data_IF_768946401243
#
_entry.id   IF_768946401243
#
_cell.length_a   1.000
_cell.length_b   1.000
_cell.length_c   1.000
_cell.angle_alpha   90.00
_cell.angle_beta   90.00
_cell.angle_gamma   90.00
#
_symmetry.space_group_name_H-M   'P 1'
#
loop_
_entity.id
_entity.type
_entity.pdbx_description
1 polymer ?
#
# COMPACT_ATOMS: atom_id res chain seq x y z
N UNK A 1 -12.25 -18.83 6.93
CA UNK A 1 -12.54 -17.07 6.22
C UNK A 1 -13.85 -16.45 6.80
N UNK A 2 -14.96 -17.66 7.10
CA UNK A 2 -16.17 -16.77 7.60
C UNK A 2 -16.24 -16.34 9.11
N UNK A 3 -15.27 -17.08 10.39
CA UNK A 3 -14.81 -16.58 11.01
C UNK A 3 -14.06 -15.42 11.46
N UNK A 4 -13.27 -15.33 10.68
CA UNK A 4 -12.06 -14.16 10.93
C UNK A 4 -12.94 -12.95 10.57
N UNK A 5 -14.15 -12.96 9.58
CA UNK A 5 -14.56 -11.48 8.86
C UNK A 5 -15.58 -11.68 10.26
N UNK A 6 -16.53 -12.39 10.75
CA UNK A 6 -17.12 -12.33 11.65
C UNK A 6 -16.61 -11.97 13.06
N UNK A 7 -15.19 -12.10 13.40
CA UNK A 7 -14.50 -11.79 14.36
C UNK A 7 -14.12 -9.92 13.86
N UNK A 8 -13.56 -9.73 13.11
CA UNK A 8 -13.68 -8.62 11.88
C UNK A 8 -14.74 -7.72 12.32
N UNK A 9 -16.11 -8.29 12.08
CA UNK A 9 -17.11 -7.22 12.14
C UNK A 9 -17.64 -7.01 13.82
N UNK A 10 -17.05 -8.01 14.61
CA UNK A 10 -17.20 -7.93 16.02
C UNK A 10 -15.75 -6.52 16.55
N UNK A 11 -14.74 -6.71 16.02
CA UNK A 11 -14.15 -5.67 16.38
C UNK A 11 -14.94 -3.78 15.60
N UNK A 12 -15.19 -3.96 14.57
CA UNK A 12 -15.39 -3.19 14.06
C UNK A 12 -16.61 -2.20 14.77
N UNK A 13 -18.06 -3.17 15.95
CA UNK A 13 -19.08 -2.81 16.71
C UNK A 13 -18.32 -2.58 17.79
N UNK A 14 -17.51 -3.02 18.00
CA UNK A 14 -16.50 -2.53 19.00
C UNK A 14 -15.80 -0.92 19.25
N UNK A 15 -15.02 -1.23 18.37
CA UNK A 15 -14.14 0.13 18.03
C UNK A 15 -14.32 1.39 16.80
N UNK A 16 -15.50 1.23 16.08
CA UNK A 16 -16.25 1.83 15.45
C UNK A 16 -15.25 1.68 13.83
N UNK A 17 -15.82 1.77 12.70
CA UNK A 17 -15.07 1.02 11.13
C UNK A 17 -13.77 1.57 11.42
N UNK A 18 -13.07 1.17 10.81
CA UNK A 18 -11.39 1.34 10.17
C UNK A 18 -11.45 2.76 9.47
N UNK A 19 -10.62 3.22 9.78
CA UNK A 19 -10.02 4.55 9.19
C UNK A 19 -8.93 4.41 8.02
N UNK A 20 -8.08 3.74 8.23
CA UNK A 20 -6.77 3.04 7.08
C UNK A 20 -6.94 1.30 7.03
N UNK A 21 -6.62 1.30 5.67
CA UNK A 21 -6.44 0.11 5.35
C UNK A 21 -4.95 0.32 4.61
N UNK A 22 -4.14 -0.27 5.33
CA UNK A 22 -2.60 -0.59 4.86
C UNK A 22 -2.16 -2.50 3.93
N UNK A 23 -1.68 -2.34 3.02
CA UNK A 23 -1.63 -3.69 2.13
C UNK A 23 0.06 -3.33 2.29
N UNK A 24 1.09 -4.59 2.85
CA UNK A 24 1.91 -4.52 2.98
C UNK A 24 2.83 -6.05 2.36
N UNK A 25 3.71 -5.83 1.02
CA UNK A 25 3.79 -6.99 -0.13
C UNK A 25 5.53 -7.11 0.39
N UNK A 26 5.66 -8.93 0.36
CA UNK A 26 6.91 -8.71 0.68
C UNK A 26 8.07 -8.21 -0.38
N UNK A 27 9.22 -7.90 -0.31
CA UNK A 27 10.04 -7.65 -1.27
C UNK A 27 11.28 -8.66 -1.26
N UNK A 28 11.36 -9.93 -2.59
CA UNK A 28 12.61 -10.39 -2.49
C UNK A 28 13.29 -10.02 -3.12
N UNK A 29 13.78 -8.71 -2.67
CA UNK A 29 14.78 -7.60 -2.85
C UNK A 29 15.37 -6.72 -1.90
N UNK A 30 15.28 -7.60 -0.48
CA UNK A 30 15.62 -7.12 0.78
C UNK A 30 17.12 -7.61 0.91
N UNK A 31 17.61 -6.41 0.98
CA UNK A 31 18.99 -7.24 1.58
C UNK A 31 18.99 -8.74 2.32
N UNK A 32 18.29 -8.53 3.74
CA UNK A 32 18.25 -9.48 4.59
C UNK A 32 17.68 -11.17 4.02
N UNK A 33 16.98 -11.04 2.55
CA UNK A 33 16.64 -12.04 1.59
C UNK A 33 18.19 -12.67 0.77
N UNK A 34 18.26 -11.12 0.14
CA UNK A 34 20.03 -11.60 -0.50
C UNK A 34 21.14 -12.32 -0.14
N UNK A 35 21.54 -11.71 1.31
CA UNK A 35 22.35 -12.18 1.90
C UNK A 35 22.74 -13.62 2.11
N UNK A 36 21.21 -13.83 2.70
CA UNK A 36 20.65 -14.90 3.23
C UNK A 36 21.04 -16.36 1.72
N UNK A 37 21.19 -15.78 0.85
CA UNK A 37 21.19 -16.92 -0.48
C UNK A 37 22.43 -17.65 -0.75
N UNK A 38 22.77 -18.71 -1.11
CA UNK A 38 23.38 -19.33 -1.10
C UNK A 38 23.73 -19.41 -2.70
N UNK A 39 25.49 -19.10 -3.25
CA UNK A 39 25.53 -19.41 -4.71
C UNK A 39 24.57 -18.56 -5.72
N UNK A 40 23.64 -19.31 -6.65
CA UNK A 40 22.96 -18.95 -7.25
C UNK A 40 21.66 -18.89 -7.09
N UNK A 41 21.11 -19.29 -5.95
CA UNK A 41 19.88 -19.40 -5.12
C UNK A 41 19.28 -18.38 -5.63
N UNK A 42 17.86 -18.39 -6.09
CA UNK A 42 16.83 -17.49 -6.34
C UNK A 42 15.82 -17.14 -5.23
N UNK A 43 15.69 -16.36 -4.71
CA UNK A 43 14.66 -15.57 -3.35
C UNK A 43 12.99 -16.86 -3.67
N UNK A 44 12.59 -16.66 -4.62
CA UNK A 44 11.59 -17.67 -4.74
C UNK A 44 11.53 -18.90 -4.80
N UNK A 45 12.76 -19.79 -4.53
CA UNK A 45 12.84 -21.07 -4.46
C UNK A 45 13.28 -21.53 -2.65
N UNK A 46 12.84 -19.73 -2.08
CA UNK A 46 13.78 -20.03 -0.40
C UNK A 46 12.54 -19.80 0.38
N UNK A 47 11.68 -20.24 0.29
CA UNK A 47 10.14 -19.79 1.04
C UNK A 47 10.32 -19.67 2.54
N UNK A 48 11.19 -20.28 3.29
CA UNK A 48 11.55 -20.14 4.75
C UNK A 48 12.47 -19.00 4.63
N UNK A 49 13.11 -18.61 4.05
CA UNK A 49 14.00 -17.29 3.83
C UNK A 49 12.68 -16.36 4.11
N UNK A 50 12.03 -16.41 3.12
CA UNK A 50 11.03 -15.08 2.66
C UNK A 50 10.06 -14.97 3.77
N UNK A 51 9.65 -15.86 4.54
CA UNK A 51 8.68 -16.12 5.28
C UNK A 51 9.29 -15.10 6.74
N UNK A 52 10.23 -15.76 7.20
CA UNK A 52 11.17 -15.34 8.41
C UNK A 52 11.27 -13.86 8.11
N UNK A 53 12.00 -13.64 7.33
CA UNK A 53 12.34 -12.21 6.80
C UNK A 53 11.01 -11.28 6.89
N UNK A 54 10.05 -11.50 5.99
CA UNK A 54 8.30 -10.87 6.01
C UNK A 54 8.46 -10.51 7.67
N UNK A 55 7.98 -11.19 7.95
CA UNK A 55 7.59 -11.84 9.90
C UNK A 55 8.33 -10.72 10.20
N UNK A 56 9.39 -10.82 10.23
CA UNK A 56 9.96 -9.55 10.85
C UNK A 56 10.19 -8.39 10.45
N UNK A 57 9.90 -7.66 9.27
CA UNK A 57 9.84 -7.03 8.68
C UNK A 57 8.00 -6.50 8.99
N UNK A 58 7.25 -7.44 9.08
CA UNK A 58 5.50 -6.94 9.14
C UNK A 58 5.77 -6.59 10.64
N UNK A 59 6.77 -7.00 11.55
CA UNK A 59 6.72 -7.15 13.28
C UNK A 59 6.90 -5.83 13.60
N UNK A 60 8.36 -5.04 12.34
CA UNK A 60 9.06 -4.22 12.35
C UNK A 60 7.73 -3.25 12.46
N UNK A 61 6.96 -3.05 10.68
CA UNK A 61 5.96 -2.30 10.37
C UNK A 61 4.83 -1.94 11.65
N UNK A 62 4.40 -3.15 12.13
CA UNK A 62 3.44 -3.36 13.57
C UNK A 62 3.89 -2.44 14.45
N UNK A 63 4.83 -2.65 14.64
CA UNK A 63 5.78 -1.56 15.83
C UNK A 63 5.39 -0.33 15.67
N UNK A 64 5.63 0.39 14.47
CA UNK A 64 5.79 1.32 13.73
C UNK A 64 4.50 2.19 13.83
N UNK A 65 3.50 1.81 13.58
CA UNK A 65 1.95 1.78 13.46
C UNK A 65 1.02 2.01 15.07
N UNK A 66 1.37 0.98 15.41
CA UNK A 66 0.86 1.13 16.69
C UNK A 66 1.63 1.99 18.06
N UNK A 67 3.24 1.19 18.18
CA UNK A 67 3.87 2.17 18.94
C UNK A 67 4.83 3.84 18.64
N UNK A 68 5.00 3.49 17.62
CA UNK A 68 5.76 4.69 17.08
C UNK A 68 4.68 5.93 16.72
N UNK A 69 2.95 5.78 16.75
CA UNK A 69 2.11 6.11 16.10
C UNK A 69 2.05 7.15 15.26
N UNK A 70 2.91 6.17 13.59
CA UNK A 70 3.16 7.13 12.70
C UNK A 70 1.79 7.67 12.25
N UNK A 71 0.55 6.87 12.22
CA UNK A 71 -0.83 7.72 11.82
C UNK A 71 -1.32 7.90 12.97
N UNK A 72 -0.87 8.28 14.39
CA UNK A 72 -1.44 9.00 15.34
C UNK A 72 -1.67 7.59 16.11
N UNK A 73 -2.62 7.83 17.06
CA UNK A 73 -2.78 7.15 18.27
C UNK A 73 -3.69 5.88 17.82
N UNK A 74 -3.45 4.51 17.81
CA UNK A 74 -4.78 3.52 17.42
C UNK A 74 -4.93 2.37 18.37
N UNK A 75 -6.24 2.30 18.02
CA UNK A 75 -7.20 1.66 19.42
C UNK A 75 -7.14 0.45 18.72
N UNK A 76 -7.24 0.37 17.84
CA UNK A 76 -7.65 -1.38 17.21
C UNK A 76 -7.09 -1.60 15.73
N UNK A 77 -6.67 -2.75 16.00
CA UNK A 77 -5.92 -3.27 14.44
C UNK A 77 -6.82 -4.78 14.15
N UNK A 78 -6.58 -5.42 13.14
CA UNK A 78 -6.96 -6.76 12.85
C UNK A 78 -5.90 -6.56 11.50
N UNK A 79 -5.30 -7.57 11.22
CA UNK A 79 -4.29 -7.82 10.33
C UNK A 79 -4.69 -9.15 10.03
N UNK A 80 -4.11 -10.08 8.12
CA UNK A 80 -4.46 -10.86 7.69
C UNK A 80 -3.16 -11.50 6.56
N UNK A 81 -2.48 -12.33 6.74
CA UNK A 81 -1.83 -12.91 5.75
C UNK A 81 -1.70 -13.73 4.58
N UNK A 82 -2.04 -13.39 3.67
CA UNK A 82 -2.35 -14.18 2.34
C UNK A 82 -1.15 -14.15 1.59
N UNK A 83 -1.24 -15.31 0.84
CA UNK A 83 0.21 -15.46 -0.15
C UNK A 83 -0.34 -15.20 -1.57
N UNK A 84 0.33 -14.17 -2.49
CA UNK A 84 0.27 -13.47 -3.56
C UNK A 84 0.24 -14.92 -4.50
N UNK A 85 0.15 -14.70 -5.51
CA UNK A 85 0.58 -15.39 -6.79
C UNK A 85 2.08 -15.60 -7.15
N UNK A 86 2.78 -16.51 -6.90
CA UNK A 86 4.22 -17.11 -6.79
C UNK A 86 4.77 -17.19 -5.70
N UNK A 87 3.95 -16.97 -4.40
CA UNK A 87 4.11 -17.62 -2.95
C UNK A 87 4.59 -16.59 -2.15
N UNK A 88 4.96 -15.50 -2.60
CA UNK A 88 4.95 -14.42 -1.65
C UNK A 88 4.36 -13.67 -0.64
N UNK A 89 4.62 -13.52 0.85
CA UNK A 89 3.97 -13.08 1.73
C UNK A 89 2.78 -11.63 0.95
N UNK A 90 1.73 -11.63 1.36
CA UNK A 90 1.30 -10.19 1.80
C UNK A 90 0.53 -9.86 3.21
N UNK A 91 0.13 -9.00 3.25
CA UNK A 91 -0.35 -8.54 5.17
C UNK A 91 -1.17 -7.57 4.22
N UNK A 92 -2.63 -7.70 4.56
CA UNK A 92 -3.89 -6.97 4.47
C UNK A 92 -3.81 -6.23 6.62
N UNK A 93 -3.95 -4.59 6.46
CA UNK A 93 -4.15 -4.11 7.86
C UNK A 93 -4.77 -3.34 7.68
N UNK A 94 -6.23 -3.51 8.93
CA UNK A 94 -6.94 -2.76 9.01
C UNK A 94 -6.35 -1.35 10.45
N UNK A 95 -6.40 -0.38 10.50
CA UNK A 95 -6.55 0.31 11.66
C UNK A 95 -7.74 1.35 12.06
N UNK A 96 -8.16 1.02 13.44
CA UNK A 96 -9.36 1.92 14.07
C UNK A 96 -8.01 2.99 15.04
N UNK A 97 -8.46 4.54 13.95
CA UNK A 97 -7.75 5.66 15.28
C UNK A 97 -8.43 5.89 16.33
N UNK A 98 -7.95 6.21 17.66
CA UNK A 98 -8.41 7.20 18.65
C UNK A 98 -8.85 8.77 17.82
N UNK A 99 -10.18 9.31 18.40
CA UNK A 99 -10.93 10.15 18.73
C UNK A 99 -10.08 11.45 17.98
N UNK A 100 -8.80 11.70 18.67
CA UNK A 100 -8.21 12.81 18.56
C UNK A 100 -7.11 12.77 17.01
N UNK A 101 -7.04 11.63 16.94
CA UNK A 101 -6.38 10.86 15.67
C UNK A 101 -6.95 10.66 14.38
N UNK A 102 -7.58 11.25 14.30
CA UNK A 102 -8.87 10.82 13.36
C UNK A 102 -8.41 11.40 11.65
N UNK A 103 -8.49 10.93 10.76
CA UNK A 103 -8.09 11.98 9.61
C UNK A 103 -9.56 12.50 9.20
N UNK A 104 -9.90 13.94 9.30
CA UNK A 104 -11.11 14.47 8.72
C UNK A 104 -11.06 14.76 7.39
N UNK A 105 -10.08 15.48 6.80
CA UNK A 105 -9.87 16.50 6.41
C UNK A 105 -8.88 16.22 5.03
N UNK A 106 -9.13 17.14 3.55
CA UNK A 106 -7.75 16.97 3.15
C UNK A 106 -6.49 16.74 3.45
N UNK A 107 -6.17 17.90 4.01
CA UNK A 107 -4.78 18.25 4.76
C UNK A 107 -4.57 16.85 5.84
N UNK A 108 -5.31 16.52 6.58
CA UNK A 108 -5.18 15.38 7.45
C UNK A 108 -4.63 14.18 6.32
N UNK A 109 -5.36 13.60 5.17
CA UNK A 109 -5.11 12.73 4.49
C UNK A 109 -3.83 13.15 3.53
N UNK A 110 -3.43 14.20 3.45
CA UNK A 110 -2.20 14.18 2.65
C UNK A 110 -0.77 14.65 3.32
N UNK A 111 -1.36 14.51 4.67
CA UNK A 111 0.18 14.80 5.63
C UNK A 111 0.43 13.17 6.24
N UNK A 112 -0.85 12.09 5.30
CA UNK A 112 -0.45 10.86 5.55
C UNK A 112 0.12 9.70 4.21
N UNK A 113 -1.10 10.24 3.09
CA UNK A 113 -0.99 9.70 1.89
C UNK A 113 -0.65 10.24 1.05
N UNK A 114 0.30 9.53 0.13
CA UNK A 114 0.39 10.50 -1.24
C UNK A 114 0.41 9.75 -2.13
N UNK A 115 -0.35 9.94 -3.97
CA UNK A 115 -0.19 9.46 -5.33
C UNK A 115 0.35 9.80 -5.68
N UNK A 116 1.23 10.80 -5.13
CA UNK A 116 2.42 11.91 -6.63
C UNK A 116 3.94 10.45 -6.30
N UNK A 117 4.66 10.93 -7.55
CA UNK A 117 6.16 10.80 -7.82
C UNK A 117 6.67 11.84 -6.97
N UNK A 118 7.37 10.89 -5.52
CA UNK A 118 8.44 12.26 -4.93
C UNK A 118 9.11 13.25 -6.50
N UNK A 119 9.61 14.60 -5.55
CA UNK A 119 10.41 15.18 -6.22
C UNK A 119 12.03 14.46 -6.73
N UNK A 120 12.25 14.13 -7.51
CA UNK A 120 13.84 13.57 -7.40
C UNK A 120 15.10 14.52 -6.90
N UNK A 121 15.00 15.61 -7.33
CA UNK A 121 15.89 16.62 -6.77
C UNK A 121 15.85 16.60 -5.16
N UNK A 122 14.96 16.96 -4.47
CA UNK A 122 14.90 16.69 -2.93
C UNK A 122 14.54 15.26 -2.46
N UNK A 123 14.25 14.61 -2.89
CA UNK A 123 14.65 13.09 -2.22
C UNK A 123 14.61 12.28 -3.19
N UNK A 124 15.82 12.06 -3.92
CA UNK A 124 16.00 10.72 -4.68
C UNK A 124 15.61 9.21 -3.92
N UNK A 125 15.86 9.16 -2.94
CA UNK A 125 16.04 7.43 -2.58
C UNK A 125 14.28 6.99 -2.76
N UNK A 126 13.22 8.00 -2.15
CA UNK A 126 11.77 8.17 -2.44
C UNK A 126 11.72 7.83 -3.34
N UNK A 127 11.63 8.48 -4.68
CA UNK A 127 11.59 8.37 -5.73
C UNK A 127 11.96 7.38 -6.41
N UNK A 128 13.39 6.42 -6.44
CA UNK A 128 13.41 5.67 -6.71
C UNK A 128 12.70 4.00 -6.28
N UNK A 129 12.16 4.05 -4.77
CA UNK A 129 11.25 3.32 -4.38
C UNK A 129 10.23 3.31 -4.67
N UNK A 130 9.47 4.39 -4.69
CA UNK A 130 7.77 4.92 -5.10
C UNK A 130 8.22 3.94 -7.11
N UNK A 131 8.71 4.49 -7.91
CA UNK A 131 8.97 4.16 -9.03
C UNK A 131 9.55 2.92 -9.34
N UNK A 132 10.04 1.91 -8.42
CA UNK A 132 10.45 0.43 -8.46
C UNK A 132 9.23 0.34 -7.73
N UNK A 133 8.39 0.25 -6.76
CA UNK A 133 7.74 -0.56 -5.67
C UNK A 133 5.82 0.25 -5.79
N UNK A 134 5.52 1.24 -6.64
CA UNK A 134 4.02 2.14 -5.92
C UNK A 134 4.12 2.20 -7.25
N UNK A 135 4.19 1.76 -8.60
CA UNK A 135 3.59 2.07 -9.89
C UNK A 135 2.86 1.08 -9.74
N UNK A 136 1.53 1.56 -10.32
CA UNK A 136 0.67 0.19 -10.93
C UNK A 136 1.12 -0.03 -11.90
N UNK A 137 1.02 -1.26 -12.36
CA UNK A 137 1.94 -2.03 -13.12
C UNK A 137 1.28 -1.71 -14.78
N UNK A 138 1.97 -1.21 -15.78
CA UNK A 138 1.01 -1.08 -16.90
C UNK A 138 0.14 -1.81 -17.34
N UNK A 139 -1.52 -1.76 -17.99
CA UNK A 139 -2.49 -1.96 -17.81
C UNK A 139 -3.46 -1.24 -18.68
N UNK A 140 -4.78 -1.87 -18.99
CA UNK A 140 -5.81 -1.29 -20.08
C UNK A 140 -5.23 -1.52 -21.74
N UNK A 141 -5.08 -0.46 -22.64
CA UNK A 141 -4.71 -0.79 -23.78
C UNK A 141 -2.73 -0.98 -24.08
N UNK A 142 -2.37 -0.42 -22.71
CA UNK A 142 -0.75 -0.77 -22.82
C UNK A 142 -0.60 -2.28 -22.44
N UNK A 143 -1.56 -3.07 -21.85
CA UNK A 143 -1.33 -4.44 -21.77
C UNK A 143 -2.62 -5.17 -21.13
N UNK A 144 -3.30 -5.33 -22.35
CA UNK A 144 -4.70 -5.95 -22.06
C UNK A 144 -4.54 -7.32 -21.00
N UNK A 145 -3.61 -8.05 -21.16
CA UNK A 145 -3.03 -9.30 -19.81
C UNK A 145 -2.74 -9.19 -18.72
N UNK A 146 -2.70 -7.65 -18.20
CA UNK A 146 -2.00 -7.40 -16.88
C UNK A 146 -3.03 -8.03 -15.93
N UNK A 147 -2.71 -9.20 -14.83
CA UNK A 147 -3.46 -9.60 -14.02
C UNK A 147 -4.55 -8.40 -13.27
N UNK A 148 -4.51 -7.42 -13.17
CA UNK A 148 -5.56 -6.56 -12.49
C UNK A 148 -6.51 -5.92 -13.40
N UNK A 149 -6.79 -6.64 -15.18
CA UNK A 149 -7.48 -6.70 -16.42
C UNK A 149 -8.73 -7.29 -15.60
N UNK A 150 -9.77 -6.89 -16.26
CA UNK A 150 -11.48 -7.79 -15.95
C UNK A 150 -12.43 -7.19 -17.26
N UNK A 151 -12.80 -7.76 -18.10
CA UNK A 151 -13.60 -7.31 -18.74
C UNK A 151 -13.53 -6.30 -19.64
N UNK A 152 -12.00 -6.18 -20.02
CA UNK A 152 -11.68 -5.28 -21.17
C UNK A 152 -11.00 -4.09 -19.80
N UNK A 153 -11.75 -3.77 -18.74
CA UNK A 153 -10.61 -2.32 -17.83
C UNK A 153 -9.78 -3.04 -16.84
N UNK A 154 -9.25 -2.40 -16.22
CA UNK A 154 -8.72 -2.30 -15.05
C UNK A 154 -9.33 -2.24 -13.96
N UNK A 155 -9.47 -3.55 -12.96
CA UNK A 155 -10.17 -3.74 -11.78
C UNK A 155 -9.93 -2.86 -11.17
N UNK A 156 -8.93 -1.87 -11.14
CA UNK A 156 -8.04 -0.56 -9.92
C UNK A 156 -8.86 0.69 -10.46
N UNK A 157 -9.07 0.63 -11.57
CA UNK A 157 -9.63 1.81 -12.58
C UNK A 157 -8.37 2.16 -12.82
N UNK A 158 -6.90 1.79 -13.44
CA UNK A 158 -5.96 2.69 -13.32
C UNK A 158 -6.22 2.74 -15.39
N UNK A 159 -5.12 3.99 -16.11
CA UNK A 159 -4.83 5.17 -14.90
C UNK A 159 -6.15 5.85 -14.64
N UNK A 160 -5.80 6.76 -12.98
CA UNK A 160 -6.75 7.57 -12.63
C UNK A 160 -6.37 8.64 -13.23
N UNK A 161 -7.73 9.51 -12.82
CA UNK A 161 -7.60 11.17 -13.45
C UNK A 161 -6.40 11.92 -12.77
N UNK A 162 -6.04 12.98 -13.56
CA UNK A 162 -5.34 13.85 -12.46
C UNK A 162 -6.41 14.49 -11.84
N UNK A 163 -5.82 15.41 -10.55
CA UNK A 163 -6.67 16.08 -9.56
C UNK A 163 -5.73 16.81 -9.02
N UNK A 164 -5.75 18.40 -8.88
CA UNK A 164 -4.67 19.27 -8.05
C UNK A 164 -5.32 19.60 -6.75
N UNK A 165 -6.14 18.97 -6.29
CA UNK A 165 -6.19 18.80 -4.61
C UNK A 165 -6.74 17.45 -4.73
N UNK A 166 -6.90 16.58 -3.49
CA UNK A 166 -7.41 15.86 -2.63
C UNK A 166 -9.21 15.48 -2.63
N UNK A 167 -9.89 15.10 -2.63
CA UNK A 167 -11.28 15.37 -2.77
C UNK A 167 -11.68 14.13 -1.54
N UNK A 168 -12.88 14.80 -0.57
CA UNK A 168 -12.95 13.66 -0.02
C UNK A 168 -14.41 13.11 -0.58
N UNK A 169 -14.68 11.61 -0.57
CA UNK A 169 -15.27 10.73 -1.42
C UNK A 169 -16.37 10.20 0.43
N UNK A 170 -17.43 10.95 0.05
CA UNK A 170 -18.55 10.68 1.40
C UNK A 170 -18.97 8.74 1.38
N UNK A 171 -18.74 8.68 -0.11
CA UNK A 171 -19.35 6.91 -0.26
C UNK A 171 -17.97 5.50 -0.80
N UNK A 172 -16.83 6.53 -0.55
CA UNK A 172 -15.87 5.49 -1.20
C UNK A 172 -14.76 6.02 -0.68
N UNK A 173 -13.72 5.40 -1.19
CA UNK A 173 -12.02 5.78 -1.37
C UNK A 173 -11.93 7.75 -1.50
N UNK A 174 -11.10 8.31 -0.54
CA UNK A 174 -10.89 9.61 -1.25
C UNK A 174 -9.92 9.31 -2.14
N UNK A 175 -10.74 10.92 -3.62
CA UNK A 175 -9.49 11.40 -4.73
C UNK A 175 -8.50 11.69 -4.65
N UNK A 176 -7.15 11.03 -4.18
CA UNK A 176 -6.38 11.85 -4.06
C UNK A 176 -5.62 12.68 -4.87
N UNK A 177 -4.96 13.50 -4.55
CA UNK A 177 -3.88 14.56 -5.26
C UNK A 177 -2.99 13.89 -6.08
N UNK A 178 -3.64 13.96 -7.55
CA UNK A 178 -2.58 13.66 -8.64
C UNK A 178 -2.33 14.64 -10.04
N UNK A 179 -1.29 15.72 -9.17
CA UNK A 179 -0.97 16.86 -10.31
C UNK A 179 -0.19 16.39 -11.66
N UNK A 180 -0.84 16.90 -12.54
CA UNK A 180 -0.04 17.12 -14.25
C UNK A 180 1.08 17.24 -13.84
N UNK A 181 2.35 16.05 -14.56
CA UNK A 181 3.30 16.70 -14.87
C UNK A 181 4.20 15.91 -15.72
N UNK A 182 5.52 16.12 -15.83
CA UNK A 182 5.97 15.66 -17.14
C UNK A 182 6.12 13.98 -17.00
N UNK A 183 6.01 13.33 -17.87
CA UNK A 183 6.03 11.91 -17.13
C UNK A 183 7.79 11.63 -17.50
N UNK A 184 7.94 10.12 -16.76
CA UNK A 184 9.54 9.82 -16.33
C UNK A 184 9.43 8.44 -16.91
N UNK A 185 10.60 8.09 -17.68
CA UNK A 185 10.11 6.75 -17.85
C UNK A 185 10.97 5.23 -16.77
N UNK A 186 9.92 4.78 -16.82
CA UNK A 186 10.02 3.86 -15.45
C UNK A 186 9.36 2.09 -16.51
N UNK A 187 10.97 1.64 -16.57
CA UNK A 187 11.34 0.58 -17.54
C UNK A 187 10.92 1.21 -19.00
N UNK A 188 10.08 0.72 -19.94
CA UNK A 188 9.52 0.52 -21.13
C UNK A 188 8.62 1.96 -20.86
N UNK A 189 8.02 2.17 -20.33
CA UNK A 189 6.71 3.01 -20.06
C UNK A 189 6.92 4.43 -19.60
N UNK A 190 6.61 5.16 -20.29
CA UNK A 190 5.98 6.37 -19.80
C UNK A 190 5.46 6.62 -18.22
N UNK A 191 5.57 7.01 -17.35
CA UNK A 191 4.63 6.87 -16.03
C UNK A 191 4.56 8.08 -15.56
N UNK A 192 3.29 8.32 -15.17
CA UNK A 192 3.37 10.33 -14.15
C UNK A 192 2.58 9.80 -13.15
N UNK A 193 1.87 10.90 -12.89
CA UNK A 193 1.25 10.34 -11.05
C UNK A 193 0.01 10.04 -11.46
N UNK A 194 -0.93 9.53 -12.79
CA UNK A 194 -2.15 8.81 -12.80
C UNK A 194 -1.53 7.32 -12.79
N UNK A 195 -0.67 6.41 -12.38
CA UNK A 195 -0.14 5.22 -12.47
C UNK A 195 0.31 4.97 -11.08
N UNK A 196 0.42 5.91 -10.10
CA UNK A 196 0.88 5.61 -8.95
C UNK A 196 -0.47 5.04 -7.48
N UNK A 197 0.22 4.33 -6.96
CA UNK A 197 -0.71 3.60 -6.16
C UNK A 197 -0.45 4.31 -4.84
N UNK A 198 -1.66 4.84 -4.04
CA UNK A 198 -1.11 5.73 -2.84
C UNK A 198 -0.30 4.94 -1.99
N UNK A 199 0.39 5.49 -1.09
CA UNK A 199 1.04 5.42 0.07
C UNK A 199 1.76 6.20 0.84
N UNK A 200 2.09 6.00 2.13
CA UNK A 200 2.80 6.64 3.14
C UNK A 200 4.66 7.17 2.83
N UNK A 201 4.74 8.13 2.21
CA UNK A 201 6.36 8.34 2.05
C UNK A 201 6.91 7.88 3.32
N UNK A 202 7.08 7.63 4.02
CA UNK A 202 7.81 7.53 5.76
C UNK A 202 7.83 5.96 5.95
N UNK A 203 6.45 4.88 5.67
CA UNK A 203 6.32 3.66 5.38
C UNK A 203 7.70 3.13 4.16
N UNK A 204 7.08 3.55 3.37
CA UNK A 204 7.77 3.22 1.81
C UNK A 204 9.32 3.53 1.64
N UNK A 205 9.95 4.85 2.53
CA UNK A 205 11.33 4.65 2.59
C UNK A 205 12.40 3.87 3.30
N UNK A 206 11.30 3.38 4.30
CA UNK A 206 11.78 2.71 5.47
C UNK A 206 11.39 1.02 5.59
N UNK A 207 10.50 0.76 4.27
CA UNK A 207 10.44 -0.39 4.48
C UNK A 207 11.37 -1.22 2.54
N UNK A 208 11.29 0.14 2.29
CA UNK A 208 11.70 -0.48 0.55
C UNK A 208 10.65 -1.39 -0.04
N UNK A 209 9.21 -1.59 0.09
CA UNK A 209 8.54 -2.55 -0.34
C UNK A 209 6.99 -1.69 -0.61
N UNK A 210 6.55 -2.51 -1.69
CA UNK A 210 5.15 -2.35 -1.92
C UNK A 210 4.27 -1.98 -0.64
N UNK A 211 4.01 -0.58 -0.52
CA UNK A 211 2.93 -0.66 0.85
C UNK A 211 2.17 0.63 -0.07
N UNK A 212 0.80 -0.22 0.19
CA UNK A 212 -0.23 0.80 0.20
C UNK A 212 -1.13 1.24 1.27
N UNK A 213 -1.30 2.14 1.27
CA UNK A 213 -2.30 3.25 2.42
C UNK A 213 -3.85 3.63 1.79
N UNK A 214 -4.64 3.43 2.28
CA UNK A 214 -5.50 3.90 1.77
C UNK A 214 -6.70 4.20 2.76
N UNK A 215 -6.59 5.67 2.66
CA UNK A 215 -8.16 5.83 3.64
C UNK A 215 -9.75 5.47 3.66
N UNK A 216 -9.91 5.14 4.29
CA UNK A 216 -10.83 4.37 4.23
C UNK A 216 -12.32 5.12 4.83
N UNK A 217 -13.29 5.49 4.02
CA UNK A 217 -14.54 6.66 4.64
C UNK A 217 -15.68 4.94 4.13
N UNK A 218 -15.51 3.68 3.88
CA UNK A 218 -16.55 3.16 4.41
C UNK A 218 -16.18 1.68 5.22
N UNK A 219 -17.00 0.98 5.60
CA UNK A 219 -16.84 -0.46 6.41
C UNK A 219 -16.47 -1.88 5.03
N UNK A 220 -16.79 -0.89 3.82
CA UNK A 220 -16.32 -1.90 2.64
C UNK A 220 -15.03 -2.53 2.66
N UNK A 221 -13.90 -2.06 3.39
CA UNK A 221 -12.38 -2.14 3.48
C UNK A 221 -12.35 -3.71 4.37
N UNK A 222 -13.52 -3.83 5.19
CA UNK A 222 -13.64 -5.14 5.79
C UNK A 222 -13.82 -6.67 5.50
N UNK A 223 -14.63 -6.36 4.19
CA UNK A 223 -14.21 -7.53 3.29
C UNK A 223 -12.74 -8.09 2.22
N UNK A 224 -11.65 -7.35 2.40
CA UNK A 224 -10.49 -7.59 2.43
C UNK A 224 -9.56 -8.25 3.64
#
# INVERSE_FOLDING_TARGET
MQQNYQDAMGMVRKFGRPDLFVTFTCNPSWPEILNAMQGRERPENRPDIIVIVFKMKLSELLYGLIKRKVFGCVTSYIYVIEFQKRGLPHCHILLTLDSSSKIRTKDDIDKFVSAELPNINVNRRLFEIVTKCMVHGPCGIINPNAPCMKDGECSKQFPKAFREETEENVNGYPVYKRRCIEPFIVGKHYIDNRWIVPYNPWLSKNYNAHINVEVCASVKSVKY
#
